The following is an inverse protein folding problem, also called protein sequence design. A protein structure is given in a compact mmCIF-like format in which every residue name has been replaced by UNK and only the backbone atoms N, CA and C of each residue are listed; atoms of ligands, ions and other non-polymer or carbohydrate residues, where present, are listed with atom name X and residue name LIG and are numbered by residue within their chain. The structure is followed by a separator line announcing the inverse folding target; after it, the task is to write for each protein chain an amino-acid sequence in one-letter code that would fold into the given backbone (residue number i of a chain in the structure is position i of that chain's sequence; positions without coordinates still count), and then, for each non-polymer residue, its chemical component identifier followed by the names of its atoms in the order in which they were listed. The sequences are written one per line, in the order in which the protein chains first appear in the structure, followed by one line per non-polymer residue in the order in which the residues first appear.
data_IF_427176710351
#
_entry.id   IF_427176710351
#
_cell.length_a   1.000
_cell.length_b   1.000
_cell.length_c   1.000
_cell.angle_alpha   90.00
_cell.angle_beta   90.00
_cell.angle_gamma   90.00
#
_symmetry.space_group_name_H-M   'P 1'
#
loop_
_entity.id
_entity.type
_entity.pdbx_description
1 polymer ?
#
# COMPACT_ATOMS: atom_id res chain seq x y z
N UNK A 1 8.74 4.03 -17.40
CA UNK A 1 8.74 3.42 -16.39
C UNK A 1 7.65 3.46 -15.60
N UNK A 2 7.13 4.86 -15.51
CA UNK A 2 5.61 5.71 -14.99
C UNK A 2 4.42 4.56 -15.53
N UNK A 3 4.69 4.96 -16.75
CA UNK A 3 3.36 4.30 -17.85
C UNK A 3 3.66 2.67 -17.29
N UNK A 4 4.46 2.03 -17.25
CA UNK A 4 4.16 0.81 -17.04
C UNK A 4 3.40 0.15 -16.02
N UNK A 5 3.86 0.89 -14.69
CA UNK A 5 2.95 0.20 -13.28
C UNK A 5 2.48 -0.02 -13.27
N UNK A 6 1.00 0.51 -13.99
CA UNK A 6 -0.70 -0.13 -13.98
C UNK A 6 -0.46 -1.11 -14.49
N UNK A 7 -0.07 -1.70 -15.72
CA UNK A 7 0.54 -3.06 -16.36
C UNK A 7 1.12 -4.00 -15.31
N UNK A 8 2.17 -3.64 -15.11
CA UNK A 8 3.15 -4.50 -13.77
C UNK A 8 2.15 -4.87 -12.67
N UNK A 9 1.35 -4.16 -12.25
CA UNK A 9 0.06 -4.30 -10.94
C UNK A 9 -0.86 -5.26 -11.62
N UNK A 10 -0.88 -4.93 -12.34
CA UNK A 10 -2.69 -5.58 -13.02
C UNK A 10 -1.84 -6.85 -13.25
N UNK A 11 -0.90 -7.35 -13.45
CA UNK A 11 0.01 -8.67 -13.72
C UNK A 11 0.18 -9.24 -12.45
N UNK A 12 1.11 -8.31 -11.24
CA UNK A 12 1.59 -9.35 -10.20
C UNK A 12 0.44 -8.76 -8.95
N UNK A 13 -0.19 -8.02 -8.45
CA UNK A 13 -0.35 -7.62 -7.96
C UNK A 13 -1.76 -9.16 -6.95
N UNK A 14 -2.57 -8.95 -7.71
CA UNK A 14 -3.75 -9.43 -6.39
C UNK A 14 -3.68 -10.97 -6.72
N UNK A 15 -2.73 -11.98 -7.78
CA UNK A 15 -1.81 -13.10 -7.68
C UNK A 15 -1.31 -13.39 -6.61
N UNK A 16 -0.20 -12.54 -6.54
CA UNK A 16 0.72 -12.42 -5.10
C UNK A 16 0.46 -11.91 -3.79
N UNK A 17 -0.99 -11.33 -3.60
CA UNK A 17 -1.50 -11.24 -2.62
C UNK A 17 -2.09 -12.27 -2.13
N UNK A 18 -2.81 -12.62 -2.57
CA UNK A 18 -4.00 -13.89 -2.60
C UNK A 18 -2.85 -14.79 -2.33
N UNK A 19 -1.86 -15.39 -2.73
CA UNK A 19 -1.10 -16.44 -2.36
C UNK A 19 -0.22 -16.18 -0.91
N UNK A 20 -0.33 -14.39 -0.48
CA UNK A 20 0.88 -14.06 0.35
C UNK A 20 -0.06 -14.27 1.44
N UNK A 21 -1.47 -14.16 1.51
CA UNK A 21 -2.71 -14.35 2.64
C UNK A 21 -3.06 -15.06 3.20
N UNK A 22 -2.93 -16.16 1.62
CA UNK A 22 -3.35 -17.56 2.31
C UNK A 22 -3.23 -18.13 3.20
N UNK A 23 -1.57 -18.75 3.29
CA UNK A 23 -0.83 -19.29 4.28
C UNK A 23 0.04 -18.40 4.90
N UNK A 24 0.33 -18.06 6.47
CA UNK A 24 1.02 -17.25 6.96
C UNK A 24 2.47 -18.15 7.02
N UNK A 25 2.82 -19.03 6.21
CA UNK A 25 3.83 -20.12 6.21
C UNK A 25 4.62 -20.32 5.05
N UNK A 26 3.41 -19.80 4.13
CA UNK A 26 4.22 -20.34 2.56
C UNK A 26 4.47 -19.02 1.74
N UNK A 27 5.84 -19.47 1.04
CA UNK A 27 6.32 -17.94 0.32
C UNK A 27 7.09 -16.93 1.01
N UNK A 28 7.70 -17.23 1.84
CA UNK A 28 8.07 -16.11 2.58
C UNK A 28 9.03 -15.09 1.93
N UNK A 29 9.60 -15.30 0.94
CA UNK A 29 10.46 -14.71 -0.12
C UNK A 29 9.67 -14.26 -0.98
N UNK A 30 8.27 -14.48 -1.27
CA UNK A 30 7.58 -13.92 -2.00
C UNK A 30 6.63 -12.45 -1.23
N UNK A 31 6.15 -12.54 -0.20
CA UNK A 31 5.66 -11.69 0.82
C UNK A 31 6.74 -10.61 0.96
N UNK A 32 8.03 -10.76 1.29
CA UNK A 32 8.82 -9.98 1.26
C UNK A 32 9.54 -9.12 0.15
N UNK A 33 9.17 -9.76 -1.14
CA UNK A 33 9.54 -8.93 -2.41
C UNK A 33 8.65 -8.57 -3.11
N UNK A 34 6.88 -8.88 -2.20
CA UNK A 34 6.21 -7.67 -2.78
C UNK A 34 5.72 -6.23 -2.33
N UNK A 35 6.24 -6.94 -0.70
CA UNK A 35 6.42 -5.46 0.08
C UNK A 35 7.93 -4.31 -0.15
N UNK A 36 8.68 -5.08 -0.88
CA UNK A 36 9.62 -4.24 -1.37
C UNK A 36 9.06 -3.78 -2.67
N UNK A 37 8.89 -4.38 -3.48
CA UNK A 37 8.08 -3.70 -4.68
C UNK A 37 7.27 -2.66 -4.50
N UNK A 38 6.46 -2.89 -3.53
CA UNK A 38 5.35 -1.35 -3.41
C UNK A 38 6.10 -0.23 -2.97
N UNK A 39 7.07 -0.68 -1.84
CA UNK A 39 8.35 0.58 -1.29
C UNK A 39 8.92 1.71 -2.33
N UNK A 40 9.32 0.07 -3.88
CA UNK A 40 9.81 0.74 -4.83
C UNK A 40 9.28 2.04 -5.64
N UNK A 41 7.85 1.59 -5.85
CA UNK A 41 6.79 2.37 -6.88
C UNK A 41 6.57 3.20 -5.52
N UNK A 42 6.65 3.30 -4.17
CA UNK A 42 5.84 4.64 -3.83
C UNK A 42 7.20 5.59 -3.27
N UNK A 43 8.59 5.11 -3.79
CA UNK A 43 9.82 5.61 -3.59
C UNK A 43 9.83 6.49 -4.87
N UNK A 44 9.55 5.58 -6.18
CA UNK A 44 10.59 6.47 -7.14
C UNK A 44 9.14 6.29 -8.17
N UNK A 45 7.69 5.86 -8.00
CA UNK A 45 6.70 6.08 -9.19
C UNK A 45 5.22 5.87 -8.58
N UNK A 46 5.71 7.25 -7.38
CA UNK A 46 4.66 7.71 -6.64
C UNK A 46 3.55 8.60 -7.63
N UNK A 47 3.37 9.60 -8.52
CA UNK A 47 3.08 9.30 -9.49
C UNK A 47 2.06 8.58 -10.03
N UNK A 48 2.36 7.30 -10.05
CA UNK A 48 1.86 5.99 -11.11
C UNK A 48 0.98 5.67 -10.02
N UNK A 49 1.43 5.53 -8.74
CA UNK A 49 0.52 4.89 -7.72
C UNK A 49 -0.49 5.77 -7.29
N UNK A 50 -0.47 7.09 -7.63
CA UNK A 50 -1.86 7.54 -7.42
C UNK A 50 -2.16 8.18 -8.15
N UNK A 51 -2.32 7.77 -9.68
CA UNK A 51 -3.27 7.82 -11.10
C UNK A 51 -3.67 6.04 -11.21
N UNK A 52 -3.58 4.91 -10.08
CA UNK A 52 -4.16 4.03 -9.91
C UNK A 52 -5.84 3.84 -10.14
N UNK A 53 -6.70 2.83 -10.52
CA UNK A 53 -8.22 3.12 -10.38
C UNK A 53 -8.49 3.48 -8.82
N UNK A 54 -9.71 3.77 -8.20
CA UNK A 54 -10.11 3.56 -6.81
C UNK A 54 -10.00 2.50 -6.03
N UNK A 55 -10.13 1.12 -7.09
CA UNK A 55 -10.09 -0.35 -6.19
C UNK A 55 -9.00 -0.77 -6.33
N UNK A 56 -8.01 -0.62 -7.09
CA UNK A 56 -6.14 -0.84 -7.52
C UNK A 56 -5.64 -0.19 -6.04
N UNK A 57 -6.04 1.38 -5.44
CA UNK A 57 -5.43 1.71 -4.10
C UNK A 57 -6.10 1.37 -3.06
N UNK A 58 -7.28 0.91 -3.58
CA UNK A 58 -8.16 -0.04 -1.95
C UNK A 58 -7.21 -1.04 -1.89
N UNK A 59 -6.82 -1.93 -3.02
CA UNK A 59 -6.17 -3.18 -2.57
C UNK A 59 -4.84 -3.06 -2.28
N UNK A 60 -4.28 -1.24 -2.78
CA UNK A 60 -2.91 -1.20 -1.83
C UNK A 60 -2.86 -1.00 -0.41
N UNK A 61 -4.16 -0.22 -0.07
CA UNK A 61 -3.95 0.07 1.54
C UNK A 61 -4.47 -1.23 2.23
N UNK A 62 -5.62 -2.11 1.72
CA UNK A 62 -6.00 -3.41 2.47
C UNK A 62 -4.33 -3.64 2.62
N UNK A 63 -3.41 -3.90 1.54
CA UNK A 63 -2.24 -4.89 2.10
C UNK A 63 -1.20 -4.46 2.76
N UNK A 64 -1.50 -3.27 2.85
CA UNK A 64 -0.64 -2.34 4.17
C UNK A 64 -1.11 -2.35 5.30
N UNK A 65 -2.71 -2.34 5.39
CA UNK A 65 -3.06 -2.59 6.72
C UNK A 65 -2.67 -4.08 7.22
N UNK A 66 -3.16 -4.73 6.60
CA UNK A 66 -2.44 -6.56 6.82
C UNK A 66 -1.48 -6.66 7.29
N UNK A 67 0.26 -6.11 6.43
CA UNK A 67 1.21 -5.80 6.82
C UNK A 67 1.58 -5.74 8.61
N UNK A 68 0.97 -4.40 8.28
CA UNK A 68 1.16 -3.99 9.74
C UNK A 68 0.50 -4.47 10.67
N UNK A 69 -0.58 -5.10 10.43
CA UNK A 69 -1.75 -5.79 11.50
C UNK A 69 -0.76 -7.84 11.65
N UNK A 70 0.65 -7.60 10.89
CA UNK A 70 0.81 -9.12 10.97
C UNK A 70 1.70 -9.14 12.26
N UNK A 71 1.92 -10.68 12.39
CA UNK A 71 2.50 -11.22 13.73
C UNK A 71 3.84 -10.66 14.06
N UNK A 72 4.45 -11.14 12.71
CA UNK A 72 6.25 -11.14 12.62
C UNK A 72 6.39 -9.20 12.43
N UNK A 73 7.40 -9.19 13.45
CA UNK A 73 7.72 -7.44 13.52
C UNK A 73 8.32 -7.66 12.33
N UNK A 74 8.85 -8.01 11.41
CA UNK A 74 9.82 -7.88 10.49
C UNK A 74 8.65 -7.35 8.94
N UNK A 75 7.59 -8.01 8.91
CA UNK A 75 6.09 -7.27 8.34
C UNK A 75 6.09 -5.87 8.43
N UNK A 76 5.45 -6.53 10.16
CA UNK A 76 4.85 -5.14 10.56
C UNK A 76 5.69 -3.63 10.00
N UNK A 77 6.96 -3.76 10.46
CA UNK A 77 7.54 -2.87 10.48
C UNK A 77 7.83 -2.56 8.75
N UNK A 78 7.94 -3.12 7.99
CA UNK A 78 7.62 -3.42 6.69
C UNK A 78 6.87 -2.54 6.28
N UNK A 79 5.40 -2.81 6.41
CA UNK A 79 4.03 -2.29 6.30
C UNK A 79 4.31 -0.61 6.53
N UNK A 80 4.38 -0.25 8.07
CA UNK A 80 4.62 0.93 8.78
C UNK A 80 5.45 1.68 8.05
N UNK A 81 6.45 1.36 7.39
CA UNK A 81 8.04 2.02 6.67
C UNK A 81 7.14 2.31 5.34
N UNK A 82 6.36 1.63 4.81
CA UNK A 82 5.80 1.81 3.76
C UNK A 82 4.45 2.92 3.50
N UNK A 83 3.58 2.81 4.46
CA UNK A 83 2.90 3.57 5.11
C UNK A 83 3.05 5.02 5.06
N UNK A 84 4.58 5.10 6.05
CA UNK A 84 5.09 6.36 6.41
C UNK A 84 5.42 7.15 5.02
N UNK A 85 6.27 6.15 4.19
CA UNK A 85 6.86 6.67 3.11
C UNK A 85 5.75 7.24 1.97
N UNK A 86 4.84 6.96 2.31
CA UNK A 86 3.36 7.35 1.24
C UNK A 86 2.84 8.60 1.82
N UNK A 87 2.29 8.57 3.31
CA UNK A 87 2.49 9.88 3.93
C UNK A 87 3.48 11.08 3.57
N UNK A 88 4.46 10.78 3.89
CA UNK A 88 5.70 11.59 3.10
C UNK A 88 5.98 12.17 2.10
N UNK A 89 5.52 11.39 0.93
CA UNK A 89 5.34 11.54 -0.47
C UNK A 89 4.00 12.31 -0.61
N UNK A 90 3.21 12.35 0.03
CA UNK A 90 1.60 12.82 -0.03
C UNK A 90 2.05 14.28 0.39
N UNK A 91 2.96 14.16 1.78
CA UNK A 91 3.45 15.79 2.21
C UNK A 91 4.06 16.62 1.63
N UNK A 92 5.12 15.56 1.08
CA UNK A 92 5.92 16.73 0.04
C UNK A 92 5.87 17.38 -1.40
N UNK A 93 4.98 16.75 -1.91
CA UNK A 93 4.01 16.60 -2.97
C UNK A 93 2.83 17.71 -2.90
N UNK A 94 2.23 17.73 -1.82
CA UNK A 94 0.94 18.57 -0.95
C UNK A 94 1.58 20.34 -1.36
N UNK A 95 2.46 20.33 -1.29
CA UNK A 95 3.35 22.21 -1.16
C UNK A 95 2.59 23.04 -2.17
N UNK A 96 1.63 22.60 -3.89
CA UNK A 96 1.48 23.54 -5.14
C UNK A 96 0.44 22.96 -5.61
N UNK A 97 -0.55 21.73 -5.20
CA UNK A 97 -1.40 21.76 -6.58
C UNK A 97 -2.98 21.29 -5.38
N UNK A 98 -4.17 21.90 -6.60
CA UNK A 98 -5.41 21.46 -6.17
C UNK A 98 -5.35 19.82 -5.91
N UNK A 99 -5.37 19.32 -5.17
CA UNK A 99 -5.57 17.64 -4.78
C UNK A 99 -6.13 17.19 -3.46
N UNK A 100 -7.05 18.07 -3.29
CA UNK A 100 -7.94 17.87 -2.37
C UNK A 100 -9.22 17.03 -2.04
N UNK A 101 -9.17 16.45 -3.00
CA UNK A 101 -10.21 15.18 -2.97
C UNK A 101 -9.37 13.85 -3.10
N UNK A 102 -8.17 13.53 -3.58
CA UNK A 102 -7.57 12.37 -3.56
C UNK A 102 -6.90 11.80 -2.09
N UNK A 103 -6.39 13.16 -1.81
CA UNK A 103 -5.20 13.38 -0.31
C UNK A 103 -6.72 12.92 0.73
N UNK A 104 -7.78 13.81 0.69
CA UNK A 104 -9.24 13.32 1.84
C UNK A 104 -9.28 11.67 1.26
N UNK A 105 -9.47 11.17 0.82
CA UNK A 105 -9.71 9.46 0.16
C UNK A 105 -8.79 8.57 0.91
N UNK A 106 -7.29 9.18 0.65
CA UNK A 106 -6.60 8.52 1.12
C UNK A 106 -6.40 8.87 2.85
N UNK A 107 -6.49 9.58 3.51
CA UNK A 107 -6.30 10.24 4.66
C UNK A 107 -7.59 9.84 5.42
N UNK A 108 -8.59 9.80 4.55
CA UNK A 108 -10.00 8.87 5.41
C UNK A 108 -9.60 7.29 5.76
N UNK A 109 -9.45 7.08 4.45
CA UNK A 109 -9.14 5.53 4.42
C UNK A 109 -8.50 5.22 5.53
N UNK A 110 -6.97 6.09 5.57
CA UNK A 110 -6.34 5.21 6.45
C UNK A 110 -6.68 5.57 7.69
N UNK A 111 -7.23 6.90 8.34
CA UNK A 111 -8.04 7.50 9.46
C UNK A 111 -8.62 5.98 9.87
N UNK A 112 -9.78 5.44 8.56
CA UNK A 112 -10.90 4.80 9.11
C UNK A 112 -10.40 3.55 9.79
N UNK A 113 -9.29 3.09 9.13
CA UNK A 113 -8.12 1.90 9.21
C UNK A 113 -7.28 1.97 10.46
N UNK A 114 -6.86 3.10 11.02
CA UNK A 114 -6.41 3.26 11.59
C UNK A 114 -7.01 3.29 13.14
N UNK A 115 -8.33 4.25 13.22
CA UNK A 115 -8.70 4.31 14.30
C UNK A 115 -10.34 3.30 14.11
N UNK A 116 -10.47 2.70 13.15
CA UNK A 116 -11.61 1.51 13.41
C UNK A 116 -11.22 0.16 14.31
N UNK A 117 -9.80 0.50 14.38
CA UNK A 117 -9.31 -1.25 15.15
C UNK A 117 -10.64 -1.16 16.64
N UNK A 118 -11.64 -0.90 16.36
CA UNK A 118 -12.82 -1.18 17.71
C UNK A 118 -14.15 -1.27 16.69
N UNK A 119 -14.19 -2.21 16.45
CA UNK A 119 -15.34 -3.18 16.15
C UNK A 119 -15.31 -4.39 15.12
N UNK A 120 -15.02 -5.62 15.11
CA UNK A 120 -15.33 -6.74 14.59
C UNK A 120 -14.31 -7.55 15.02
N UNK A 121 -14.48 -8.21 16.14
CA UNK A 121 -15.18 -9.73 16.63
C UNK A 121 -16.12 -9.51 17.66
#
# INVERSE_FOLDING_TARGET
MIEDVPLIFGAVFQCTLKMITKNFEDHPEHRLKFFSLLRAIAAHCFPALIGLSSQQIKLVMDSIIWAFRHTEQNIAETGLNLLLAILKNFQERFLGMPLRETLLRFYISICYYLLGSSRSK
#
